data_IF_575983574888
#
_entry.id   IF_575983574888
#
_cell.length_a   1.000
_cell.length_b   1.000
_cell.length_c   1.000
_cell.angle_alpha   90.00
_cell.angle_beta   90.00
_cell.angle_gamma   90.00
#
_symmetry.space_group_name_H-M   'P 1'
#
loop_
_entity.id
_entity.type
_entity.pdbx_description
1 polymer ?
#
# COMPACT_ATOMS: atom_id res chain seq x y z
N UNK A 1 12.74 -3.61 52.68
CA UNK A 1 13.34 -4.66 51.64
C UNK A 1 11.57 -4.90 50.75
N UNK A 2 12.00 -4.14 49.45
CA UNK A 2 10.71 -4.05 48.38
C UNK A 2 11.77 -5.06 47.24
N UNK A 3 11.06 -5.71 46.53
CA UNK A 3 11.29 -7.19 45.88
C UNK A 3 10.74 -6.50 44.30
N UNK A 4 11.37 -5.50 43.78
CA UNK A 4 10.69 -5.11 42.50
C UNK A 4 10.54 -6.74 41.45
N UNK A 5 9.49 -6.94 40.92
CA UNK A 5 8.84 -8.15 40.29
C UNK A 5 9.18 -7.79 38.83
N UNK A 6 10.29 -7.80 37.71
CA UNK A 6 10.00 -6.91 36.31
C UNK A 6 9.35 -8.44 35.99
N UNK A 7 8.37 -8.26 35.50
CA UNK A 7 7.39 -9.29 34.77
C UNK A 7 7.52 -8.88 32.95
N UNK A 8 8.36 -9.73 32.19
CA UNK A 8 8.51 -9.49 30.78
C UNK A 8 6.68 -9.70 30.50
N UNK A 9 6.59 -8.28 29.85
CA UNK A 9 5.73 -8.20 29.13
C UNK A 9 6.12 -8.91 27.65
N UNK A 10 5.75 -10.18 27.38
CA UNK A 10 5.19 -10.90 25.92
C UNK A 10 5.28 -9.74 25.08
N UNK A 11 5.71 -9.02 24.03
CA UNK A 11 5.61 -8.40 22.81
C UNK A 11 4.78 -9.34 22.11
N UNK A 12 3.38 -9.22 21.54
CA UNK A 12 2.81 -10.34 20.98
C UNK A 12 3.15 -9.05 19.80
N UNK A 13 4.39 -9.76 19.01
CA UNK A 13 4.35 -9.16 17.30
C UNK A 13 3.18 -9.82 17.06
N UNK A 14 2.15 -9.27 16.15
CA UNK A 14 0.94 -9.62 15.56
C UNK A 14 1.69 -10.34 14.40
N UNK A 15 1.41 -11.59 14.23
CA UNK A 15 1.87 -12.69 13.29
C UNK A 15 1.40 -11.99 11.69
N UNK A 16 1.29 -11.26 11.31
CA UNK A 16 0.86 -10.43 10.61
C UNK A 16 2.32 -10.25 9.67
N UNK A 17 2.99 -11.04 8.51
CA UNK A 17 4.06 -11.06 8.01
C UNK A 17 3.57 -10.26 7.12
N UNK A 18 4.93 -9.23 7.07
CA UNK A 18 4.62 -8.27 6.40
C UNK A 18 4.15 -8.31 4.89
N UNK A 19 3.45 -7.86 3.71
CA UNK A 19 3.40 -8.63 3.05
C UNK A 19 4.02 -8.72 1.87
N UNK A 20 4.83 -10.29 1.67
CA UNK A 20 6.13 -10.24 1.29
C UNK A 20 6.39 -9.81 -0.75
N UNK A 21 5.32 -9.17 -0.40
CA UNK A 21 5.04 -8.02 -2.16
C UNK A 21 4.08 -6.81 -1.96
N UNK A 22 4.90 -5.97 -1.94
CA UNK A 22 4.25 -4.79 -1.81
C UNK A 22 4.80 -3.76 -3.15
N UNK A 23 3.65 -3.42 -3.95
CA UNK A 23 3.60 -2.91 -4.95
C UNK A 23 4.04 -1.18 -4.76
N UNK A 24 5.17 -0.55 -5.78
CA UNK A 24 5.32 0.76 -5.54
C UNK A 24 5.01 1.34 -6.76
N UNK A 25 4.50 3.14 -6.38
CA UNK A 25 4.29 3.79 -7.17
C UNK A 25 5.45 4.34 -8.22
N UNK A 26 6.06 4.00 -9.23
CA UNK A 26 7.36 4.18 -9.58
C UNK A 26 7.20 5.80 -10.73
N UNK A 27 6.23 6.38 -10.97
CA UNK A 27 5.64 7.15 -11.37
C UNK A 27 3.76 7.63 -11.25
N UNK A 28 3.76 8.89 -11.16
CA UNK A 28 2.33 9.47 -11.27
C UNK A 28 2.31 10.92 -11.92
N UNK A 29 1.73 11.23 -12.91
CA UNK A 29 1.45 12.36 -13.87
C UNK A 29 -0.01 13.06 -13.79
N UNK A 30 -0.32 14.04 -13.42
CA UNK A 30 -2.06 14.07 -13.53
C UNK A 30 -2.39 13.94 -12.66
N UNK A 31 -3.87 13.81 -12.59
CA UNK A 31 -4.59 13.60 -10.83
C UNK A 31 -4.96 11.75 -10.82
N UNK A 32 -3.94 11.17 -9.83
CA UNK A 32 -4.06 9.92 -9.56
C UNK A 32 -4.38 10.10 -8.26
N UNK A 33 -5.63 9.29 -7.45
CA UNK A 33 -5.37 9.44 -6.25
C UNK A 33 -5.65 7.46 -5.45
N UNK A 34 -5.20 7.97 -4.48
CA UNK A 34 -5.58 6.33 -3.86
C UNK A 34 -6.23 6.35 -2.73
N UNK A 35 -6.77 5.25 -2.43
CA UNK A 35 -7.42 5.15 -1.34
C UNK A 35 -6.95 3.60 -0.32
N UNK A 36 -6.27 4.24 0.94
CA UNK A 36 -5.58 2.97 1.91
C UNK A 36 -6.48 2.04 2.25
N UNK A 37 -6.46 1.16 2.62
CA UNK A 37 -7.10 -0.48 2.92
C UNK A 37 -7.92 -0.22 3.82
N UNK A 38 -8.95 -0.21 4.25
CA UNK A 38 -9.69 0.13 5.33
C UNK A 38 -9.80 1.09 5.76
N UNK A 39 -10.11 2.27 5.03
CA UNK A 39 -10.32 3.73 4.92
C UNK A 39 -11.23 4.02 3.65
N UNK A 40 -12.41 4.79 3.76
CA UNK A 40 -13.14 5.84 2.42
C UNK A 40 -12.50 6.92 2.14
N UNK A 41 -11.29 7.62 2.75
CA UNK A 41 -10.65 8.90 1.99
C UNK A 41 -9.87 7.95 0.96
N UNK A 42 -9.77 8.95 -0.06
CA UNK A 42 -9.07 9.49 -0.97
C UNK A 42 -8.61 10.51 -1.08
N UNK A 43 -6.87 10.14 -0.93
CA UNK A 43 -5.59 11.27 -1.04
C UNK A 43 -4.80 11.37 -2.34
N UNK A 44 -4.36 12.26 -2.76
CA UNK A 44 -3.16 12.25 -4.03
C UNK A 44 -2.19 11.30 -3.89
N UNK A 45 -2.05 10.33 -4.71
CA UNK A 45 -1.08 9.30 -4.99
C UNK A 45 0.61 10.03 -5.00
N UNK A 46 1.24 9.49 -4.47
CA UNK A 46 2.51 9.56 -4.33
C UNK A 46 3.41 8.55 -4.48
N UNK A 47 4.46 9.29 -5.60
CA UNK A 47 5.57 7.69 -6.06
C UNK A 47 6.31 7.70 -4.58
N UNK A 48 7.01 6.28 -4.88
CA UNK A 48 7.98 5.11 -3.95
C UNK A 48 6.77 5.24 -2.66
N UNK A 49 5.71 5.33 -2.64
CA UNK A 49 4.82 4.79 -1.74
C UNK A 49 4.48 3.49 -1.96
N UNK A 50 4.87 2.72 -0.83
CA UNK A 50 4.48 1.11 -0.60
C UNK A 50 2.48 1.00 -0.64
N UNK A 51 2.34 0.52 -1.70
CA UNK A 51 0.69 0.21 -1.61
C UNK A 51 1.01 -1.28 -1.63
N UNK A 52 -0.25 -1.79 -0.59
CA UNK A 52 -1.07 -2.99 -0.03
C UNK A 52 -1.81 -3.76 -0.67
N UNK A 53 -2.13 -4.82 -0.16
CA UNK A 53 -3.75 -5.46 -0.22
C UNK A 53 -4.78 -4.71 0.21
N UNK A 54 -5.19 -4.28 -0.27
CA UNK A 54 -6.79 -3.80 -0.21
C UNK A 54 -6.39 -2.07 -0.48
N UNK A 55 -5.27 -1.71 -0.53
CA UNK A 55 -5.38 -0.53 -1.70
C UNK A 55 -5.96 -0.05 -2.86
N UNK A 56 -6.46 1.04 -3.05
CA UNK A 56 -7.48 1.43 -4.36
C UNK A 56 -6.87 2.69 -4.94
N UNK A 57 -6.41 2.72 -6.51
CA UNK A 57 -5.67 3.05 -7.22
C UNK A 57 -6.38 3.96 -8.26
N UNK A 58 -6.87 4.92 -8.36
CA UNK A 58 -7.92 5.79 -9.48
C UNK A 58 -7.15 6.72 -10.02
N UNK A 59 -7.18 6.61 -11.37
CA UNK A 59 -5.89 7.71 -12.71
C UNK A 59 -7.49 8.41 -13.16
N UNK A 60 -7.62 9.52 -13.23
CA UNK A 60 -8.39 10.14 -13.38
C UNK A 60 -8.36 10.47 -15.33
N UNK A 61 -9.01 11.40 -15.72
CA UNK A 61 -9.22 11.39 -17.43
C UNK A 61 -7.75 11.93 -18.15
N UNK A 62 -6.90 12.60 -17.21
CA UNK A 62 -5.29 12.89 -17.17
C UNK A 62 -4.64 12.67 -16.58
N UNK A 63 -4.54 11.08 -16.07
CA UNK A 63 -3.89 10.67 -15.01
C UNK A 63 -3.35 9.82 -15.39
N UNK A 64 -2.05 9.49 -14.82
CA UNK A 64 -1.08 8.35 -15.75
C UNK A 64 -0.38 7.91 -14.22
N UNK A 65 -0.74 6.41 -14.24
CA UNK A 65 0.32 5.99 -13.11
C UNK A 65 0.98 4.63 -13.25
N UNK A 66 2.04 4.51 -12.83
CA UNK A 66 3.20 3.29 -12.94
C UNK A 66 3.19 2.63 -11.74
N UNK A 67 2.80 1.77 -11.54
CA UNK A 67 3.35 0.67 -10.28
C UNK A 67 4.62 -0.75 -10.93
N UNK A 68 5.58 -0.68 -9.93
CA UNK A 68 6.36 -1.69 -10.20
C UNK A 68 5.76 -2.73 -8.71
N UNK A 69 5.60 -4.24 -9.25
CA UNK A 69 5.65 -5.21 -8.58
C UNK A 69 6.53 -6.12 -8.73
N UNK A 70 7.47 -6.16 -7.77
CA UNK A 70 8.68 -6.77 -8.21
C UNK A 70 9.78 -6.75 -8.98
N UNK A 71 9.10 -7.37 -10.25
CA UNK A 71 9.86 -7.64 -11.68
C UNK A 71 9.06 -7.32 -12.70
N UNK A 72 7.34 -6.97 -12.26
CA UNK A 72 6.40 -6.45 -13.10
C UNK A 72 6.35 -5.05 -12.97
N UNK A 73 5.73 -4.48 -14.25
CA UNK A 73 5.61 -3.27 -14.05
C UNK A 73 4.08 -2.96 -15.15
N UNK A 74 3.07 -2.41 -13.84
CA UNK A 74 1.59 -2.07 -14.46
C UNK A 74 1.45 -0.40 -14.93
N UNK A 75 1.36 0.01 -16.05
CA UNK A 75 0.66 0.98 -16.30
C UNK A 75 -0.63 1.43 -16.56
N UNK A 76 -0.95 2.30 -15.65
CA UNK A 76 -2.47 2.64 -16.21
C UNK A 76 -2.61 4.30 -16.85
N UNK A 77 -3.70 4.23 -17.59
CA UNK A 77 -4.04 5.21 -18.32
C UNK A 77 -4.90 6.16 -17.68
N UNK A 78 -5.63 7.08 -18.19
CA UNK A 78 -6.49 8.00 -17.72
C UNK A 78 -8.08 6.98 -17.56
N UNK A 79 -8.87 7.42 -16.84
CA UNK A 79 -10.21 6.81 -16.88
C UNK A 79 -10.10 5.53 -15.87
N UNK A 80 -8.57 4.76 -15.41
CA UNK A 80 -8.60 3.44 -15.07
C UNK A 80 -8.51 3.36 -13.42
N UNK A 81 -9.08 2.39 -13.28
CA UNK A 81 -9.30 2.04 -11.73
C UNK A 81 -8.67 0.65 -11.27
N UNK A 82 -7.65 0.67 -10.32
CA UNK A 82 -6.82 -0.86 -10.13
C UNK A 82 -7.39 -0.81 -8.13
N UNK A 83 -7.34 -2.30 -8.05
CA UNK A 83 -7.12 -2.51 -6.79
C UNK A 83 -6.34 -3.83 -6.63
N UNK A 84 -5.57 -3.67 -5.39
CA UNK A 84 -5.31 -5.07 -5.18
C UNK A 84 -6.23 -5.88 -4.36
N UNK A 85 -6.29 -6.93 -4.68
CA UNK A 85 -7.14 -8.03 -4.23
C UNK A 85 -6.26 -8.99 -3.15
N UNK A 86 -5.42 -9.45 -4.18
CA UNK A 86 -4.08 -10.02 -3.15
C UNK A 86 -2.65 -9.91 -3.60
N UNK A 87 -1.79 -9.46 -2.88
CA UNK A 87 -0.56 -9.95 -3.19
C UNK A 87 0.11 -11.14 -2.24
N UNK A 88 -0.09 -12.29 -2.71
CA UNK A 88 0.76 -13.06 -2.45
C UNK A 88 1.59 -13.88 -3.28
N UNK A 89 2.61 -14.52 -2.77
CA UNK A 89 3.59 -15.20 -3.64
C UNK A 89 3.06 -16.35 -5.31
#
# INVERSE_FOLDING_TARGET
MFVLAVVPRSAFADDQDPPSRVARLSFVQGQVSFNPAGTDDWAGAEVNRPMTTGDKLWSDRDGRAELQIGSAVLRMGGETGFSFLNLSD
#
